data_IF_469557744994
#
_entry.id   IF_469557744994
#
_cell.length_a   1.000
_cell.length_b   1.000
_cell.length_c   1.000
_cell.angle_alpha   90.00
_cell.angle_beta   90.00
_cell.angle_gamma   90.00
#
_symmetry.space_group_name_H-M   'P 1'
#
loop_
_entity.id
_entity.type
_entity.pdbx_description
1 polymer ?
#
# COMPACT_ATOMS: atom_id res chain seq x y z
N UNK A 1 10.98 21.38 -4.87
CA UNK A 1 11.66 20.23 -5.07
C UNK A 1 10.55 19.45 -4.63
N UNK A 2 9.79 19.45 -3.68
CA UNK A 2 8.77 18.38 -3.35
C UNK A 2 7.52 17.83 -4.28
N UNK A 3 7.05 19.41 -4.71
CA UNK A 3 6.37 18.94 -5.99
C UNK A 3 7.08 18.31 -7.35
N UNK A 4 7.76 18.16 -7.64
CA UNK A 4 8.84 17.78 -8.50
C UNK A 4 8.65 15.94 -8.18
N UNK A 5 9.57 15.71 -6.88
CA UNK A 5 9.40 14.30 -6.16
C UNK A 5 8.18 14.12 -6.13
N UNK A 6 6.69 14.74 -6.10
CA UNK A 6 5.57 13.81 -6.13
C UNK A 6 5.57 13.51 -7.82
N UNK A 7 5.59 14.41 -8.53
CA UNK A 7 5.32 14.12 -9.66
C UNK A 7 6.08 12.37 -10.07
N UNK A 8 7.70 13.07 -9.84
CA UNK A 8 8.52 11.55 -10.05
C UNK A 8 7.93 10.10 -9.50
N UNK A 9 7.64 10.38 -8.29
CA UNK A 9 6.46 9.32 -7.07
C UNK A 9 5.07 8.78 -7.90
N UNK A 10 4.60 9.42 -8.26
CA UNK A 10 3.43 9.56 -8.87
C UNK A 10 3.68 8.09 -10.40
N UNK A 11 4.59 8.37 -11.22
CA UNK A 11 5.15 8.06 -12.48
C UNK A 11 5.64 6.86 -11.95
N UNK A 12 6.39 6.94 -10.76
CA UNK A 12 7.13 5.26 -10.48
C UNK A 12 5.72 4.36 -9.63
N UNK A 13 4.88 4.98 -9.21
CA UNK A 13 3.99 4.13 -8.68
C UNK A 13 2.43 3.96 -9.86
N UNK A 14 2.57 4.44 -11.38
CA UNK A 14 1.67 4.06 -12.41
C UNK A 14 2.64 2.99 -13.15
N UNK A 15 4.07 2.94 -13.01
CA UNK A 15 5.18 1.97 -13.81
C UNK A 15 4.26 0.45 -13.46
N UNK A 16 3.76 -0.38 -12.85
CA UNK A 16 3.13 -1.57 -12.72
C UNK A 16 2.43 -1.74 -13.52
N UNK A 17 1.12 -0.11 -13.68
CA UNK A 17 -0.24 -0.55 -14.16
C UNK A 17 0.32 0.16 -15.70
N UNK A 18 1.65 0.45 -16.26
CA UNK A 18 1.75 0.84 -17.46
C UNK A 18 2.15 -0.68 -18.04
N UNK A 19 3.08 -1.32 -17.06
CA UNK A 19 3.68 -2.12 -17.85
C UNK A 19 2.59 -3.58 -18.19
N UNK A 20 1.36 -3.43 -17.02
CA UNK A 20 0.51 -4.70 -17.17
C UNK A 20 -0.36 -3.85 -18.35
N UNK A 21 -0.44 -2.84 -19.30
CA UNK A 21 -1.30 -2.50 -20.40
C UNK A 21 -0.56 -2.92 -21.74
N UNK A 22 0.75 -2.78 -21.36
CA UNK A 22 1.80 -3.02 -22.64
C UNK A 22 2.27 -4.98 -22.41
N UNK A 23 2.06 -5.65 -21.58
CA UNK A 23 2.23 -7.21 -21.43
C UNK A 23 1.05 -7.56 -21.39
N UNK A 24 0.80 -7.69 -22.80
CA UNK A 24 -0.54 -8.38 -23.64
C UNK A 24 0.13 -10.19 -23.26
N UNK A 25 -0.61 -10.89 -22.44
CA UNK A 25 0.14 -12.30 -22.39
C UNK A 25 -1.32 -13.32 -21.45
N UNK A 26 -1.15 -14.06 -22.31
CA UNK A 26 -2.64 -15.05 -22.66
C UNK A 26 -2.31 -16.11 -21.75
N UNK A 27 -1.06 -16.34 -21.04
CA UNK A 27 -0.25 -17.40 -19.90
C UNK A 27 -0.28 -17.02 -18.44
N UNK A 28 -0.97 -16.32 -18.00
CA UNK A 28 -0.73 -15.83 -16.51
C UNK A 28 0.48 -15.40 -15.86
N UNK A 29 1.75 -15.76 -16.84
CA UNK A 29 3.37 -15.11 -16.23
C UNK A 29 2.82 -13.74 -16.25
N UNK A 30 2.24 -12.66 -16.57
CA UNK A 30 1.98 -11.79 -16.04
C UNK A 30 2.50 -11.03 -14.52
N UNK A 31 1.55 -11.83 -13.43
CA UNK A 31 1.30 -11.28 -12.65
C UNK A 31 3.07 -11.01 -11.92
N UNK A 32 3.22 -12.48 -11.89
CA UNK A 32 4.48 -12.41 -11.06
C UNK A 32 5.53 -11.24 -11.68
N UNK A 33 5.70 -11.06 -13.15
CA UNK A 33 6.34 -9.69 -13.65
C UNK A 33 6.30 -8.77 -13.09
N UNK A 34 4.56 -8.17 -12.99
CA UNK A 34 4.14 -7.26 -12.38
C UNK A 34 4.60 -7.01 -10.59
N UNK A 35 5.26 -7.91 -10.10
CA UNK A 35 5.59 -7.67 -8.60
C UNK A 35 7.05 -7.87 -8.93
N UNK A 36 7.72 -7.80 -10.14
CA UNK A 36 8.80 -7.89 -10.27
C UNK A 36 9.05 -6.08 -10.48
N UNK A 37 8.80 -5.76 -11.59
CA UNK A 37 8.36 -4.26 -12.19
C UNK A 37 7.56 -3.24 -10.50
N UNK A 38 7.27 -4.07 -9.77
CA UNK A 38 6.85 -3.13 -8.73
C UNK A 38 8.28 -2.62 -7.32
N UNK A 39 8.87 -4.37 -7.49
CA UNK A 39 10.58 -4.10 -6.38
C UNK A 39 11.23 -3.08 -7.45
N UNK A 40 11.14 -3.13 -8.78
CA UNK A 40 12.18 -2.27 -9.39
C UNK A 40 11.78 -0.73 -8.92
N UNK A 41 10.22 -0.77 -9.12
CA UNK A 41 9.77 1.00 -8.60
C UNK A 41 9.86 1.51 -7.79
N UNK A 42 10.10 0.22 -6.41
CA UNK A 42 10.24 0.97 -4.78
C UNK A 42 12.18 0.94 -5.04
N UNK A 43 12.54 0.35 -5.58
CA UNK A 43 14.49 0.72 -5.46
C UNK A 43 14.39 2.17 -6.39
N UNK A 44 13.62 2.23 -7.81
CA UNK A 44 13.84 3.82 -8.19
C UNK A 44 13.43 4.27 -7.21
N UNK A 45 12.40 4.52 -6.66
CA UNK A 45 12.18 5.84 -5.77
C UNK A 45 12.90 5.84 -4.36
N UNK A 46 13.36 4.92 -3.53
CA UNK A 46 14.74 5.14 -3.04
C UNK A 46 15.95 5.63 -3.57
N UNK A 47 16.45 5.09 -4.87
CA UNK A 47 17.45 5.88 -5.49
C UNK A 47 17.06 7.46 -5.74
N UNK A 48 16.19 7.68 -6.21
CA UNK A 48 15.49 8.62 -6.58
C UNK A 48 15.73 9.87 -4.68
N UNK A 49 15.08 9.66 -4.14
CA UNK A 49 15.08 10.25 -2.98
C UNK A 49 16.68 10.28 -2.53
N UNK A 50 17.71 8.88 -2.58
CA UNK A 50 18.77 9.67 -2.08
C UNK A 50 19.48 9.94 -3.12
N UNK A 51 19.75 9.90 -4.54
CA UNK A 51 20.39 10.45 -5.71
C UNK A 51 20.50 11.54 -6.15
N UNK A 52 18.46 11.90 -6.06
CA UNK A 52 18.44 13.60 -7.01
C UNK A 52 17.67 14.12 -5.85
N UNK A 53 16.70 13.60 -4.81
CA UNK A 53 16.59 14.50 -3.77
C UNK A 53 17.79 15.01 -2.86
N UNK A 54 18.75 14.03 -3.15
CA UNK A 54 20.16 14.09 -1.71
C UNK A 54 19.30 13.94 0.05
N UNK A 55 18.48 13.48 -0.16
CA UNK A 55 17.96 13.19 0.92
C UNK A 55 18.21 12.19 2.10
N UNK A 56 18.55 11.89 3.37
CA UNK A 56 18.18 10.44 4.21
C UNK A 56 17.17 9.59 4.29
N UNK A 57 17.17 8.21 4.10
CA UNK A 57 16.05 7.68 3.73
C UNK A 57 15.10 8.06 5.33
N UNK A 58 15.36 8.28 6.19
CA UNK A 58 14.77 9.04 7.36
C UNK A 58 13.63 9.78 6.65
N UNK A 59 13.95 10.69 6.19
CA UNK A 59 13.21 11.51 5.22
C UNK A 59 11.47 10.92 4.68
N UNK A 60 11.49 9.75 4.50
CA UNK A 60 10.91 9.11 3.81
C UNK A 60 9.76 8.10 5.11
N UNK A 61 10.06 8.32 6.43
CA UNK A 61 9.77 7.73 7.46
C UNK A 61 10.67 6.77 7.79
N UNK A 62 11.38 6.12 7.20
CA UNK A 62 11.98 5.08 7.59
C UNK A 62 13.03 5.14 9.10
N UNK A 63 12.78 4.34 10.22
CA UNK A 63 13.12 4.82 11.57
C UNK A 63 12.68 3.37 11.97
N UNK A 64 13.71 2.53 12.32
CA UNK A 64 13.61 1.12 13.72
C UNK A 64 12.33 1.69 14.40
N UNK A 65 11.16 1.19 14.10
CA UNK A 65 9.80 0.97 15.47
C UNK A 65 10.47 0.81 16.89
N UNK A 66 10.13 1.35 17.82
CA UNK A 66 10.02 0.95 19.09
C UNK A 66 8.80 -0.28 19.46
N UNK A 67 9.71 -1.25 19.91
CA UNK A 67 8.88 -2.51 20.93
C UNK A 67 7.32 -1.96 21.09
N UNK A 68 6.95 -1.38 22.01
CA UNK A 68 5.69 -0.76 22.53
C UNK A 68 4.65 -0.14 21.21
N UNK A 69 5.36 0.33 20.20
CA UNK A 69 4.69 1.06 19.19
C UNK A 69 3.91 -0.23 18.14
N UNK A 70 5.11 -1.10 17.53
CA UNK A 70 4.50 -2.91 17.56
C UNK A 70 3.84 -3.16 18.07
N UNK A 71 3.21 -3.75 19.46
CA UNK A 71 2.84 -4.43 20.56
C UNK A 71 1.58 -3.62 20.39
N UNK A 72 1.02 -2.28 20.27
CA UNK A 72 0.15 -1.64 19.88
C UNK A 72 -0.30 -1.31 18.48
N UNK A 73 0.05 -1.52 17.75
CA UNK A 73 -0.25 -1.63 16.06
C UNK A 73 -1.11 -2.46 15.76
N UNK A 74 -0.36 -3.84 16.44
CA UNK A 74 -1.27 -4.96 16.25
C UNK A 74 -2.58 -5.68 16.51
N UNK A 75 -2.96 -4.82 17.34
CA UNK A 75 -4.78 -4.75 18.19
C UNK A 75 -5.02 -4.40 17.03
N UNK A 76 -4.90 -2.39 16.63
CA UNK A 76 -4.88 -1.94 16.27
C UNK A 76 -5.57 -2.34 14.70
N UNK A 77 -4.18 -2.82 14.10
CA UNK A 77 -4.97 -3.90 12.66
C UNK A 77 -5.67 -4.50 12.76
N UNK A 78 -5.85 -5.28 13.87
CA UNK A 78 -7.22 -6.66 14.08
C UNK A 78 -8.49 -5.45 13.64
N UNK A 79 -8.17 -4.72 14.55
CA UNK A 79 -9.48 -3.59 14.86
C UNK A 79 -10.30 -3.07 13.50
N UNK A 80 -9.21 -2.36 12.88
CA UNK A 80 -9.66 -1.94 11.85
C UNK A 80 -9.85 -3.01 10.61
N UNK A 81 -9.00 -4.19 10.29
CA UNK A 81 -10.22 -5.73 9.58
C UNK A 81 -10.85 -5.73 9.85
N UNK A 82 -11.32 -5.91 11.47
CA UNK A 82 -12.44 -6.34 11.58
C UNK A 82 -13.75 -5.49 11.68
N UNK A 83 -13.22 -4.02 11.55
CA UNK A 83 -13.90 -3.23 10.76
C UNK A 83 -14.22 -3.35 9.62
N UNK A 84 -13.09 -3.07 8.44
CA UNK A 84 -13.65 -3.23 7.18
C UNK A 84 -13.95 -4.90 6.34
N UNK A 85 -14.31 -5.72 7.28
CA UNK A 85 -15.17 -7.11 7.05
C UNK A 85 -16.35 -6.75 7.52
N UNK A 86 -16.93 -5.89 8.58
CA UNK A 86 -18.20 -5.51 8.95
C UNK A 86 -18.80 -4.67 8.34
N UNK A 87 -18.45 -3.42 7.85
CA UNK A 87 -18.65 -2.56 6.63
C UNK A 87 -18.91 -3.48 5.09
N UNK A 88 -17.78 -4.09 4.91
CA UNK A 88 -17.90 -5.18 3.37
C UNK A 88 -19.43 -5.84 3.57
N UNK A 89 -19.43 -6.40 4.71
CA UNK A 89 -20.95 -7.52 5.08
C UNK A 89 -22.18 -6.77 4.83
N UNK A 90 -21.56 -5.57 5.83
CA UNK A 90 -22.89 -4.29 5.47
C UNK A 90 -23.51 -3.78 4.35
N UNK A 91 -22.59 -3.52 3.54
CA UNK A 91 -23.16 -3.13 2.06
C UNK A 91 -23.50 -4.44 1.05
N UNK A 92 -23.62 -5.75 1.58
CA UNK A 92 -23.85 -7.32 1.22
C UNK A 92 -22.76 -7.30 0.61
N UNK A 93 -22.02 -7.15 0.11
CA UNK A 93 -20.21 -7.60 0.11
C UNK A 93 -19.94 -7.14 -1.44
N UNK A 94 -19.05 -7.43 -2.16
CA UNK A 94 -18.73 -7.28 -3.71
C UNK A 94 -18.77 -9.07 -4.36
N UNK A 95 -19.04 -8.24 -5.79
CA UNK A 95 -19.02 -9.61 -6.44
C UNK A 95 -17.31 -10.11 -7.24
N UNK A 96 -17.67 -11.00 -7.74
CA UNK A 96 -16.23 -12.04 -8.35
C UNK A 96 -15.36 -10.92 -8.88
N UNK A 97 -14.00 -10.55 -8.47
CA UNK A 97 -13.17 -9.02 -9.14
C UNK A 97 -12.19 -9.53 -9.30
N UNK A 98 -11.32 -8.51 -10.02
CA UNK A 98 -9.94 -9.26 -10.54
C UNK A 98 -8.85 -9.38 -9.45
N UNK A 99 -8.72 -8.60 -8.69
CA UNK A 99 -8.13 -8.76 -7.50
C UNK A 99 -8.67 -10.16 -6.92
N UNK A 100 -9.71 -10.19 -6.82
CA UNK A 100 -9.79 -11.61 -5.81
C UNK A 100 -9.66 -13.00 -6.61
N UNK A 101 -9.91 -13.24 -8.32
CA UNK A 101 -9.38 -14.23 -9.00
C UNK A 101 -8.17 -13.88 -9.12
N UNK A 102 -7.45 -13.13 -8.70
CA UNK A 102 -6.10 -13.20 -8.65
C UNK A 102 -5.64 -13.62 -7.36
N UNK A 103 -6.12 -13.63 -5.91
CA UNK A 103 -5.95 -14.17 -4.59
C UNK A 103 -6.61 -15.52 -4.54
N UNK A 104 -7.63 -15.94 -5.45
CA UNK A 104 -8.14 -17.09 -5.23
C UNK A 104 -7.29 -18.29 -5.99
N UNK A 105 -5.98 -17.59 -6.76
CA UNK A 105 -5.14 -18.53 -7.47
C UNK A 105 -3.86 -18.44 -7.27
N UNK A 106 -3.74 -17.73 -5.86
CA UNK A 106 -1.99 -18.09 -5.76
C UNK A 106 -1.79 -19.15 -4.73
N UNK A 107 -0.62 -19.64 -5.12
CA UNK A 107 0.10 -20.66 -4.45
C UNK A 107 0.60 -19.96 -3.08
N UNK A 108 0.83 -20.70 -1.45
CA UNK A 108 1.05 -20.12 -0.49
C UNK A 108 2.59 -18.90 -0.70
N UNK A 109 3.28 -19.62 -1.69
CA UNK A 109 4.63 -18.60 -1.67
C UNK A 109 4.51 -17.12 -2.80
N UNK A 110 3.64 -17.57 -3.80
CA UNK A 110 3.11 -16.14 -4.21
C UNK A 110 2.22 -15.24 -3.63
N UNK A 111 1.46 -16.00 -2.36
CA UNK A 111 0.83 -15.40 -1.58
C UNK A 111 1.38 -14.39 -0.22
N UNK A 112 2.52 -15.17 0.06
CA UNK A 112 3.76 -14.39 0.79
C UNK A 112 4.42 -12.85 0.52
N UNK A 113 5.10 -13.62 -1.25
CA UNK A 113 5.36 -12.66 -2.16
C UNK A 113 4.52 -11.10 -2.18
N UNK A 114 3.18 -11.23 -2.74
CA UNK A 114 2.12 -10.56 -2.67
C UNK A 114 2.23 -9.37 -1.29
N UNK A 115 2.11 -10.52 -0.39
CA UNK A 115 1.51 -9.46 1.24
C UNK A 115 3.19 -8.42 1.32
N UNK A 116 4.46 -9.24 1.01
CA UNK A 116 5.73 -7.94 1.36
C UNK A 116 5.19 -7.56 0.15
N UNK A 117 5.09 -7.37 -0.98
CA UNK A 117 5.51 -6.85 -1.90
C UNK A 117 4.25 -5.17 -1.88
N UNK A 118 2.87 -5.78 -1.75
CA UNK A 118 2.07 -4.56 -1.59
C UNK A 118 2.79 -4.23 -0.03
N UNK A 119 2.79 -4.69 0.74
CA UNK A 119 3.09 -3.70 2.16
C UNK A 119 4.35 -2.67 2.19
N UNK A 120 5.47 -2.94 1.33
CA UNK A 120 6.47 -2.57 1.31
C UNK A 120 6.54 -1.21 0.31
N UNK A 121 5.83 -2.06 -0.72
CA UNK A 121 6.33 -0.82 -2.12
C UNK A 121 5.15 0.38 -2.06
N UNK A 122 3.72 -0.02 -1.50
CA UNK A 122 2.26 1.01 -1.24
C UNK A 122 3.11 2.07 -0.05
N UNK A 123 3.39 1.37 1.00
CA UNK A 123 3.34 1.78 1.97
C UNK A 123 4.88 3.29 1.87
N UNK A 124 5.67 2.98 0.76
CA UNK A 124 7.07 3.20 0.71
C UNK A 124 6.11 5.07 -0.63
N UNK A 125 5.28 4.47 -1.44
CA UNK A 125 4.89 5.82 -1.97
C UNK A 125 4.01 6.56 -1.23
N UNK A 126 3.04 5.94 -0.73
CA UNK A 126 1.69 6.78 0.04
C UNK A 126 2.00 7.34 1.60
N UNK A 127 2.92 6.61 2.02
CA UNK A 127 3.16 7.35 3.41
C UNK A 127 4.73 7.86 3.58
N UNK A 128 5.36 6.79 3.24
CA UNK A 128 6.92 7.73 2.53
C UNK A 128 7.09 8.79 1.98
N UNK A 129 6.78 8.68 0.54
CA UNK A 129 7.24 9.99 -0.08
C UNK A 129 5.52 10.68 -0.07
N UNK A 130 4.34 10.07 -0.72
CA UNK A 130 3.51 11.36 -0.53
C UNK A 130 2.93 12.26 0.56
N UNK A 131 2.56 11.50 1.86
CA UNK A 131 2.83 12.05 2.75
C UNK A 131 3.38 13.33 3.02
N UNK A 132 4.56 12.55 3.05
CA UNK A 132 5.99 13.42 3.34
C UNK A 132 6.25 14.82 2.50
N UNK A 133 6.19 14.78 1.45
CA UNK A 133 6.20 16.16 0.08
C UNK A 133 4.82 17.05 0.26
N UNK A 134 3.75 16.00 0.46
CA UNK A 134 2.09 16.99 0.91
C UNK A 134 3.01 17.79 2.52
N UNK A 135 2.96 17.15 3.17
CA UNK A 135 3.82 17.88 4.48
C UNK A 135 4.55 18.84 4.09
N UNK A 136 5.39 18.46 3.66
CA UNK A 136 6.40 19.66 3.38
C UNK A 136 5.97 20.73 2.22
N UNK A 137 4.58 20.75 1.34
CA UNK A 137 4.25 21.80 0.86
C UNK A 137 3.23 22.63 1.12
N UNK A 138 2.20 22.00 2.36
CA UNK A 138 1.17 22.46 2.87
C UNK A 138 1.68 22.81 4.02
N UNK A 139 2.81 22.51 4.94
CA UNK A 139 2.81 22.17 5.83
C UNK A 139 1.34 21.70 7.51
N UNK A 140 0.87 21.23 6.68
CA UNK A 140 -0.44 20.61 7.49
C UNK A 140 -0.49 18.49 6.81
N UNK A 141 -0.15 18.06 8.32
CA UNK A 141 -0.30 16.29 8.68
C UNK A 141 -1.64 16.27 8.19
N UNK A 142 -2.60 16.68 8.39
CA UNK A 142 -4.07 16.26 8.34
C UNK A 142 -4.71 16.30 6.47
N UNK A 143 -3.77 16.84 6.05
CA UNK A 143 -3.87 17.16 4.10
C UNK A 143 -3.34 16.04 3.37
N UNK A 144 -2.11 15.82 3.83
CA UNK A 144 -1.34 14.39 4.03
C UNK A 144 -1.54 13.44 4.07
N UNK A 145 -2.71 12.97 4.97
CA UNK A 145 -3.19 11.87 5.82
C UNK A 145 -4.39 11.38 4.58
N UNK A 146 -4.92 12.86 4.39
CA UNK A 146 -6.34 13.05 3.38
C UNK A 146 -6.24 12.89 2.18
N UNK A 147 -4.81 13.04 1.48
CA UNK A 147 -4.42 12.85 0.26
C UNK A 147 -4.51 11.67 -0.10
N UNK A 148 -3.48 10.98 1.10
CA UNK A 148 -2.59 9.75 0.91
C UNK A 148 -4.20 8.22 0.70
N UNK A 149 -5.28 8.39 1.85
CA UNK A 149 -6.67 7.96 1.80
C UNK A 149 -7.23 8.22 0.65
N UNK A 150 -7.49 9.27 0.02
CA UNK A 150 -8.48 9.40 -1.39
C UNK A 150 -7.67 8.70 -2.25
N UNK A 151 -6.29 9.01 -2.61
CA UNK A 151 -5.53 7.95 -3.87
C UNK A 151 -5.45 6.81 -3.34
N UNK A 152 -5.17 6.41 -2.40
CA UNK A 152 -4.60 4.97 -1.89
C UNK A 152 -6.23 4.32 -2.21
N UNK A 153 -7.55 4.69 -1.23
CA UNK A 153 -8.57 3.80 -1.63
C UNK A 153 -8.98 4.17 -3.14
N UNK A 154 -9.04 5.27 -3.62
CA UNK A 154 -9.86 5.02 -5.30
C UNK A 154 -8.56 4.51 -6.07
N UNK A 155 -7.41 4.39 -5.80
CA UNK A 155 -6.62 3.56 -6.97
C UNK A 155 -6.61 2.08 -6.80
N UNK A 156 -8.06 1.89 -5.83
CA UNK A 156 -7.87 -0.02 -5.78
C UNK A 156 -9.57 -0.30 -6.68
N UNK A 157 -10.04 0.69 -6.93
CA UNK A 157 -11.53 0.95 -7.44
C UNK A 157 -11.37 -0.10 -8.55
N UNK A 158 -10.70 0.31 -9.35
CA UNK A 158 -10.78 -0.82 -10.81
C UNK A 158 -10.06 -2.24 -10.81
N UNK A 159 -9.86 -2.35 -9.80
CA UNK A 159 -8.94 -3.91 -9.73
C UNK A 159 -9.78 -4.93 -8.33
N UNK A 160 -10.40 -3.93 -7.84
CA UNK A 160 -11.10 -4.61 -6.27
C UNK A 160 -12.71 -4.15 -5.98
N UNK A 161 -12.95 -3.48 -7.19
CA UNK A 161 -14.22 -3.01 -7.12
C UNK A 161 -14.95 -2.07 -5.94
N UNK A 162 -16.09 -1.56 -5.77
CA UNK A 162 -16.17 -0.51 -4.97
C UNK A 162 -16.46 -0.71 -3.92
N UNK A 163 -17.26 -1.82 -3.41
CA UNK A 163 -17.48 -2.81 -2.17
C UNK A 163 -16.13 -2.43 -1.62
N UNK A 164 -15.27 -3.25 -1.94
CA UNK A 164 -13.81 -4.09 -1.35
C UNK A 164 -13.04 -2.67 -1.28
N UNK A 165 -12.74 -1.42 -2.01
CA UNK A 165 -12.49 -0.36 -2.19
C UNK A 165 -12.77 0.67 -0.96
N UNK A 166 -14.23 0.87 -0.93
CA UNK A 166 -15.07 1.46 -0.26
C UNK A 166 -14.70 1.00 1.64
N UNK A 167 -14.55 0.21 1.57
CA UNK A 167 -15.11 -0.99 3.06
C UNK A 167 -13.45 -0.94 3.33
N UNK A 168 -12.53 -2.47 3.05
CA UNK A 168 -11.76 -2.90 3.33
C UNK A 168 -10.39 -2.43 2.84
N UNK A 169 -10.50 -2.02 2.09
CA UNK A 169 -9.00 -0.98 1.72
C UNK A 169 -8.90 0.49 2.49
N UNK A 170 -10.67 1.20 2.08
CA UNK A 170 -10.79 2.24 3.28
C UNK A 170 -10.37 2.29 4.57
N UNK A 171 -11.16 1.35 5.15
CA UNK A 171 -10.04 0.89 6.64
C UNK A 171 -8.90 1.09 6.84
N UNK A 172 -8.17 0.24 5.78
CA UNK A 172 -6.88 -0.63 5.79
C UNK A 172 -5.72 1.05 5.72
N UNK A 173 -6.51 1.95 4.79
CA UNK A 173 -5.88 2.95 4.50
C UNK A 173 -5.82 4.76 5.46
N UNK A 174 -6.92 4.25 5.94
CA UNK A 174 -7.09 5.28 7.88
C UNK A 174 -6.16 4.97 8.19
N UNK A 175 -6.22 3.30 8.76
CA UNK A 175 -5.07 2.83 9.29
C UNK A 175 -3.90 3.31 9.55
N UNK A 176 -3.37 3.01 8.41
CA UNK A 176 -1.70 3.33 7.74
C UNK A 176 -1.73 4.75 7.54
N UNK A 177 -2.25 5.75 7.78
CA UNK A 177 -2.05 6.96 7.26
C UNK A 177 -2.47 7.59 8.96
N UNK A 178 -3.28 6.83 9.87
CA UNK A 178 -3.33 7.36 10.94
C UNK A 178 -2.00 6.94 11.93
N UNK A 179 -1.77 5.37 11.79
CA UNK A 179 -0.40 5.29 12.15
C UNK A 179 1.25 5.92 11.99
N UNK A 180 0.85 6.00 10.76
CA UNK A 180 1.80 7.36 10.24
C UNK A 180 1.92 8.86 10.82
N UNK A 181 0.44 9.19 10.69
CA UNK A 181 0.49 10.62 11.44
C UNK A 181 1.35 10.71 12.79
N UNK A 182 0.28 9.55 13.54
CA UNK A 182 0.75 9.51 15.13
C UNK A 182 2.55 9.56 15.34
N UNK A 183 3.26 8.27 14.52
CA UNK A 183 4.61 8.13 14.76
C UNK A 183 5.69 8.35 13.33
N UNK A 184 5.20 9.16 12.27
CA UNK A 184 5.89 9.67 11.03
C UNK A 184 7.19 7.97 11.10
N UNK A 185 6.31 6.88 11.33
CA UNK A 185 7.74 5.34 11.39
C UNK A 185 6.79 4.52 9.82
N UNK A 186 7.63 4.95 9.19
CA UNK A 186 7.36 3.95 8.01
C UNK A 186 7.09 2.53 7.98
N UNK A 187 8.36 2.26 8.85
CA UNK A 187 8.70 0.55 9.46
C UNK A 187 7.01 -0.19 9.80
N UNK A 188 6.60 0.71 10.55
CA UNK A 188 5.19 0.61 11.58
C UNK A 188 3.96 0.11 10.66
N UNK A 189 3.88 1.30 9.53
CA UNK A 189 2.89 0.94 8.82
C UNK A 189 3.28 -0.21 7.91
N UNK A 190 4.24 -0.09 7.26
CA UNK A 190 4.79 -2.02 6.59
C UNK A 190 4.19 -2.92 7.48
N UNK A 191 4.85 -3.17 8.54
CA UNK A 191 4.00 -4.08 9.60
C UNK A 191 2.56 -4.14 9.71
N UNK A 192 1.56 -3.30 9.96
CA UNK A 192 0.39 -2.67 10.22
C UNK A 192 0.16 -3.53 8.48
N UNK A 193 -0.05 -3.02 7.15
CA UNK A 193 -0.08 -3.30 6.13
C UNK A 193 0.16 -4.88 5.86
N UNK A 194 1.21 -5.48 6.44
CA UNK A 194 1.48 -6.65 5.93
C UNK A 194 0.79 -7.69 7.01
N UNK A 195 0.25 -7.59 7.84
CA UNK A 195 -0.59 -7.65 9.13
C UNK A 195 -1.98 -8.01 8.17
N UNK A 196 -2.61 -6.61 8.06
CA UNK A 196 -3.37 -6.88 7.14
C UNK A 196 -4.00 -7.78 5.91
N UNK A 197 -3.19 -7.75 5.55
CA UNK A 197 -2.87 -8.96 4.55
C UNK A 197 -3.25 -10.26 4.55
N UNK A 198 -2.73 -10.45 6.05
CA UNK A 198 -2.44 -12.00 6.32
C UNK A 198 -3.45 -13.01 5.85
N UNK A 199 -5.21 -12.58 5.97
CA UNK A 199 -6.39 -13.17 5.65
C UNK A 199 -6.07 -13.61 3.95
N UNK A 200 -5.17 -13.45 2.71
CA UNK A 200 -4.91 -13.77 1.87
C UNK A 200 -4.04 -15.19 2.10
N UNK A 201 -3.30 -15.35 2.70
CA UNK A 201 -2.49 -16.30 3.31
C UNK A 201 -3.59 -17.49 3.57
N UNK A 202 -4.84 -17.39 4.08
CA UNK A 202 -6.29 -18.30 4.64
C UNK A 202 -6.69 -18.70 3.50
N UNK A 203 -6.44 -17.86 2.31
CA UNK A 203 -7.09 -18.44 1.17
C UNK A 203 -6.26 -19.15 0.52
N UNK A 204 -4.91 -18.71 0.38
CA UNK A 204 -3.90 -19.81 -0.45
C UNK A 204 -3.69 -21.36 0.10
N UNK A 205 -3.87 -21.15 1.58
CA UNK A 205 -3.66 -23.11 2.26
C UNK A 205 -4.88 -23.32 1.74
N UNK A 206 -6.50 -23.04 1.68
CA UNK A 206 -7.46 -23.86 1.57
C UNK A 206 -8.27 -24.38 0.00
#
# INVERSE_FOLDING_TARGET
MALFALGAGVLLWLLPTFASIWLEDPSGSDFDIILVVRWAAAMLLLSFVLFVERRPLSSLGLRIPQRRDVAVVVPITAAALITGILLYSLVGGGGDTQTSSIIDSLSVIAAIHLIVNAAVVEELFFRGLLMERVIELTGRPWLAALASFVVFTGSHIPGSGWATALTMTAAGAALFAGIYWWRRNLVLCIEAHALSNLPILGVALG
#
